data_IF_871943129339
#
_entry.id   IF_871943129339
#
_cell.length_a   1.000
_cell.length_b   1.000
_cell.length_c   1.000
_cell.angle_alpha   90.00
_cell.angle_beta   90.00
_cell.angle_gamma   90.00
#
_symmetry.space_group_name_H-M   'P 1'
#
loop_
_entity.id
_entity.type
_entity.pdbx_description
1 polymer ?
#
# COMPACT_ATOMS: atom_id res chain seq x y z
N UNK A 1 5.14 -25.66 13.58
CA UNK A 1 4.29 -25.01 14.47
C UNK A 1 4.61 -23.17 14.14
N UNK A 2 3.34 -22.79 14.09
CA UNK A 2 3.71 -21.02 14.13
C UNK A 2 4.47 -20.53 15.27
N UNK A 3 5.10 -19.88 14.66
CA UNK A 3 6.63 -18.74 15.99
C UNK A 3 6.11 -17.66 15.57
N UNK A 4 6.08 -16.92 16.70
CA UNK A 4 6.54 -15.08 16.73
C UNK A 4 7.35 -14.89 15.31
N UNK A 5 8.69 -15.51 14.72
CA UNK A 5 9.11 -15.18 13.71
C UNK A 5 8.69 -15.53 12.37
N UNK A 6 7.59 -16.75 12.41
CA UNK A 6 7.01 -16.74 11.10
C UNK A 6 5.96 -16.41 11.22
N UNK A 7 5.26 -15.52 11.92
CA UNK A 7 3.97 -14.45 11.84
C UNK A 7 4.32 -13.16 11.81
N UNK A 8 5.87 -12.94 12.25
CA UNK A 8 6.62 -11.68 11.48
C UNK A 8 6.67 -11.24 10.24
N UNK A 9 7.53 -12.76 9.80
CA UNK A 9 7.64 -13.05 8.23
C UNK A 9 6.05 -12.59 7.42
N UNK A 10 5.19 -13.74 7.77
CA UNK A 10 4.13 -13.64 6.69
C UNK A 10 3.27 -12.11 6.50
N UNK A 11 3.62 -11.37 8.16
CA UNK A 11 3.14 -10.13 7.88
C UNK A 11 4.05 -9.30 6.90
N UNK A 12 5.20 -9.35 7.23
CA UNK A 12 5.72 -8.97 5.83
C UNK A 12 6.11 -8.72 4.66
N UNK A 13 5.58 -9.75 4.38
CA UNK A 13 5.29 -10.81 3.01
C UNK A 13 4.40 -9.92 2.56
N UNK A 14 3.12 -9.70 3.46
CA UNK A 14 1.78 -9.35 3.15
C UNK A 14 1.83 -8.27 2.99
N UNK A 15 2.78 -6.86 3.55
CA UNK A 15 2.74 -5.62 3.51
C UNK A 15 3.56 -5.88 2.02
N UNK A 16 4.61 -6.46 1.55
CA UNK A 16 5.13 -6.45 0.56
C UNK A 16 4.52 -6.40 -0.38
N UNK A 17 3.31 -7.29 -0.37
CA UNK A 17 2.25 -8.04 -1.75
C UNK A 17 1.36 -6.51 -1.94
N UNK A 18 1.27 -5.95 -0.86
CA UNK A 18 0.21 -4.78 -0.92
C UNK A 18 1.61 -3.54 -1.78
N UNK A 19 2.46 -3.48 -1.63
CA UNK A 19 3.11 -2.50 -1.92
C UNK A 19 3.91 -2.75 -2.93
N UNK A 20 3.70 -3.45 -3.78
CA UNK A 20 3.88 -3.96 -4.91
C UNK A 20 3.16 -3.70 -6.08
N UNK A 21 1.76 -3.04 -5.70
CA UNK A 21 1.13 -2.30 -6.56
C UNK A 21 1.22 -0.92 -6.74
N UNK A 22 1.28 0.09 -7.49
CA UNK A 22 1.47 1.61 -7.39
C UNK A 22 0.06 2.11 -6.57
N UNK A 23 -0.49 1.57 -7.68
CA UNK A 23 -2.03 2.19 -7.22
C UNK A 23 -2.25 2.43 -5.38
N UNK A 24 -2.18 1.00 -5.15
CA UNK A 24 -1.89 1.14 -3.53
C UNK A 24 -1.11 1.17 -2.73
N UNK A 25 -0.31 1.54 -3.13
CA UNK A 25 1.23 2.69 -2.99
C UNK A 25 0.81 3.96 -2.40
N UNK A 26 -0.02 4.12 -3.68
CA UNK A 26 -0.46 6.08 -3.68
C UNK A 26 -1.81 6.28 -2.59
N UNK A 27 -2.39 5.29 -2.69
CA UNK A 27 -3.80 5.18 -1.67
C UNK A 27 -3.03 4.87 0.02
N UNK A 28 -2.22 4.56 0.24
CA UNK A 28 -1.29 4.08 1.69
C UNK A 28 -0.82 5.57 2.06
N UNK A 29 -0.29 6.16 0.74
CA UNK A 29 0.62 7.46 1.19
C UNK A 29 -0.64 8.49 1.67
N UNK A 30 -1.63 8.50 0.69
CA UNK A 30 -2.57 9.26 0.58
C UNK A 30 -3.32 9.66 2.38
N UNK A 31 -3.51 8.36 2.98
CA UNK A 31 -3.75 7.91 4.37
C UNK A 31 -2.53 8.52 5.59
N UNK A 32 -1.51 8.62 5.02
CA UNK A 32 -0.21 8.86 6.25
C UNK A 32 -0.95 10.50 6.07
N UNK A 33 -1.82 11.08 5.69
CA UNK A 33 -2.11 12.36 6.02
C UNK A 33 -3.30 12.56 6.36
N UNK A 34 -3.79 11.21 7.17
CA UNK A 34 -5.20 11.22 7.65
C UNK A 34 -6.05 10.57 7.27
N UNK A 35 -7.32 10.45 8.07
CA UNK A 35 -8.77 9.49 7.65
C UNK A 35 -8.94 9.88 6.35
N UNK A 36 -9.65 9.15 5.63
CA UNK A 36 -10.22 9.95 4.14
C UNK A 36 -11.30 8.75 3.79
N UNK A 37 -12.44 9.50 3.07
CA UNK A 37 -12.74 8.15 2.16
C UNK A 37 -12.88 7.96 0.90
N UNK A 38 -13.57 7.16 0.24
CA UNK A 38 -13.19 6.39 -0.73
C UNK A 38 -13.10 7.65 -1.59
N UNK A 39 -14.49 8.55 -1.80
CA UNK A 39 -14.63 9.33 -2.78
C UNK A 39 -13.43 10.40 -2.79
N UNK A 40 -13.00 10.73 -1.90
CA UNK A 40 -11.66 11.75 -1.25
C UNK A 40 -10.69 11.15 -2.29
N UNK A 41 -10.61 10.24 -1.85
CA UNK A 41 -9.47 9.57 -2.54
C UNK A 41 -9.47 9.11 -4.18
N UNK A 42 -10.49 8.64 -4.60
CA UNK A 42 -10.79 8.60 -5.96
C UNK A 42 -10.31 10.25 -6.53
N UNK A 43 -10.95 10.93 -6.36
CA UNK A 43 -10.80 12.36 -6.70
C UNK A 43 -9.17 12.82 -6.55
N UNK A 44 -8.80 12.76 -5.20
CA UNK A 44 -7.27 13.69 -5.08
C UNK A 44 -6.38 12.35 -6.11
N UNK A 45 -6.74 11.32 -6.64
CA UNK A 45 -5.77 10.24 -7.09
C UNK A 45 -6.00 10.17 -8.77
N UNK A 46 -6.85 10.55 -9.31
CA UNK A 46 -7.57 10.47 -10.45
C UNK A 46 -8.05 9.41 -10.67
N UNK A 47 -8.40 8.61 -9.74
CA UNK A 47 -9.04 7.12 -9.79
C UNK A 47 -10.57 6.61 -9.98
N UNK A 48 -11.31 5.74 -10.58
CA UNK A 48 -12.53 5.84 -10.44
C UNK A 48 -12.68 5.17 -9.01
N UNK A 49 -14.60 5.17 -8.95
CA UNK A 49 -14.77 4.80 -7.36
C UNK A 49 -14.76 3.36 -7.38
N UNK A 50 -14.71 2.80 -8.48
CA UNK A 50 -15.00 1.19 -8.31
C UNK A 50 -13.76 1.08 -8.48
N UNK A 51 -12.21 1.51 -8.60
CA UNK A 51 -11.07 0.80 -9.06
C UNK A 51 -10.90 1.32 -7.29
N UNK A 52 -10.96 2.63 -6.92
CA UNK A 52 -10.55 2.65 -5.27
C UNK A 52 -11.30 2.34 -4.31
N UNK A 53 -12.41 1.54 -4.63
CA UNK A 53 -13.29 0.78 -3.64
C UNK A 53 -12.65 -0.73 -3.27
N UNK A 54 -12.27 -1.26 -4.88
CA UNK A 54 -11.01 -2.50 -4.67
C UNK A 54 -10.27 -2.65 -4.42
N UNK A 55 -9.55 -1.56 -4.20
CA UNK A 55 -7.87 -1.69 -4.00
C UNK A 55 -8.23 -1.34 -2.38
N UNK A 56 -9.07 -0.55 -1.86
CA UNK A 56 -9.15 -0.52 -0.38
C UNK A 56 -9.36 -1.35 0.14
N UNK A 57 -10.46 -2.47 -0.37
CA UNK A 57 -11.38 -3.65 0.10
C UNK A 57 -10.00 -4.57 0.12
N UNK A 58 -9.14 -5.15 -1.04
CA UNK A 58 -7.67 -5.69 -0.72
C UNK A 58 -6.82 -5.10 0.23
N UNK A 59 -6.67 -3.62 1.05
CA UNK A 59 -5.95 -3.46 1.78
C UNK A 59 -6.45 -3.16 3.39
N UNK A 60 -7.75 -3.53 3.14
CA UNK A 60 -8.81 -3.99 4.52
C UNK A 60 -8.47 -5.61 4.75
N UNK A 61 -8.60 -5.92 4.01
CA UNK A 61 -8.14 -7.73 3.67
C UNK A 61 -6.89 -8.45 4.06
N UNK A 62 -5.80 -7.35 3.75
CA UNK A 62 -4.79 -7.62 4.28
C UNK A 62 -4.28 -7.17 5.59
N UNK A 63 -5.37 -6.87 6.05
CA UNK A 63 -4.64 -5.77 7.82
C UNK A 63 -4.11 -4.41 7.53
N UNK A 64 -3.99 -3.92 6.55
CA UNK A 64 -3.20 -2.49 6.27
C UNK A 64 -3.92 -1.36 6.92
N UNK A 65 -5.48 -1.29 6.16
CA UNK A 65 -6.29 -0.25 6.76
C UNK A 65 -7.28 -0.60 7.65
N UNK A 66 -8.40 0.02 8.40
CA UNK A 66 -9.70 -0.15 8.98
C UNK A 66 -10.53 0.91 8.01
N UNK A 67 -11.80 0.35 7.94
CA UNK A 67 -12.46 0.79 7.57
C UNK A 67 -13.76 1.13 8.59
N UNK A 68 -14.23 2.32 9.01
CA UNK A 68 -15.12 2.84 9.89
C UNK A 68 -16.59 3.50 9.15
N UNK A 69 -17.87 2.68 9.37
CA UNK A 69 -18.65 3.36 9.04
C UNK A 69 -18.95 4.62 9.57
N UNK A 70 -19.73 5.74 8.85
CA UNK A 70 -19.49 7.15 9.35
C UNK A 70 -21.15 7.64 8.63
N UNK A 71 -22.24 7.25 8.79
CA UNK A 71 -23.20 7.78 8.22
C UNK A 71 -23.50 6.78 7.17
N UNK A 72 -23.56 7.10 6.10
CA UNK A 72 -23.33 6.99 4.36
C UNK A 72 -22.14 6.54 3.57
N UNK A 73 -21.26 7.24 4.47
CA UNK A 73 -20.05 7.27 4.35
C UNK A 73 -19.18 5.73 4.96
N UNK A 74 -18.01 5.51 4.74
CA UNK A 74 -16.83 4.42 5.04
C UNK A 74 -15.70 5.54 5.15
N UNK A 75 -15.47 5.20 6.25
CA UNK A 75 -14.14 6.46 6.69
C UNK A 75 -12.79 5.07 6.70
N UNK A 76 -11.64 5.50 5.77
CA UNK A 76 -10.80 4.51 5.61
C UNK A 76 -9.07 5.31 6.68
N UNK A 77 -8.66 4.62 7.45
CA UNK A 77 -7.80 5.15 7.72
C UNK A 77 -6.56 3.75 7.90
N UNK A 78 -5.46 4.45 8.19
CA UNK A 78 -4.24 3.22 8.51
C UNK A 78 -4.27 2.24 9.56
N UNK A 79 -4.02 0.84 9.84
CA UNK A 79 -4.58 -0.05 10.87
C UNK A 79 -3.74 0.26 12.29
N UNK A 80 -2.81 0.74 12.03
CA UNK A 80 -2.17 1.55 13.79
C UNK A 80 -0.69 2.82 13.11
N UNK A 81 -0.45 3.30 14.13
CA UNK A 81 0.50 3.90 14.29
C UNK A 81 1.69 3.49 13.77
N UNK A 82 2.98 2.61 14.16
CA UNK A 82 3.72 1.79 13.70
C UNK A 82 3.69 1.32 12.46
N UNK A 83 2.68 0.92 11.47
CA UNK A 83 2.46 1.27 10.54
C UNK A 83 2.30 2.05 9.43
N UNK A 84 2.01 3.24 9.94
CA UNK A 84 2.02 4.83 9.42
C UNK A 84 3.48 5.59 9.65
N UNK A 85 4.31 5.06 10.57
CA UNK A 85 5.62 5.70 11.04
C UNK A 85 6.56 5.02 10.03
N UNK A 86 6.55 3.39 9.58
CA UNK A 86 7.18 2.68 8.95
C UNK A 86 6.94 2.96 7.58
N UNK A 87 5.38 3.20 6.97
CA UNK A 87 5.66 3.69 5.30
C UNK A 87 5.87 5.00 5.57
N UNK A 88 5.73 6.20 6.33
CA UNK A 88 6.61 7.40 6.28
C UNK A 88 7.90 7.28 5.57
N UNK A 89 8.51 6.51 6.99
CA UNK A 89 10.01 6.66 6.85
C UNK A 89 10.36 5.87 5.55
N UNK A 90 9.61 4.43 5.19
CA UNK A 90 10.50 3.92 4.29
C UNK A 90 10.08 4.69 2.52
N UNK A 91 8.75 5.78 2.50
CA UNK A 91 8.61 7.12 1.99
C UNK A 91 10.17 7.61 1.65
N UNK A 92 10.56 7.79 2.57
CA UNK A 92 11.68 8.99 2.90
C UNK A 92 13.06 8.22 2.46
N UNK A 93 13.08 6.78 1.82
CA UNK A 93 14.12 6.23 2.14
C UNK A 93 15.22 6.75 -0.33
N UNK A 94 16.20 7.17 -0.07
CA UNK A 94 16.74 7.30 -1.22
C UNK A 94 17.59 5.65 -1.63
N UNK A 95 16.98 5.86 -2.67
CA UNK A 95 17.19 4.36 -3.18
C UNK A 95 18.86 4.64 -3.61
N UNK A 96 19.46 3.79 -3.77
CA UNK A 96 20.97 3.83 -4.19
C UNK A 96 21.25 3.39 -5.48
N UNK A 97 19.97 2.96 -6.63
CA UNK A 97 19.54 2.54 -7.84
C UNK A 97 18.62 3.78 -8.32
N UNK A 98 18.78 3.83 -10.13
CA UNK A 98 18.20 4.83 -10.77
C UNK A 98 16.91 4.39 -10.70
N UNK A 99 15.65 5.03 -10.38
CA UNK A 99 14.45 4.56 -10.45
C UNK A 99 13.74 4.22 -12.05
N UNK A 100 14.50 4.89 -12.75
CA UNK A 100 14.69 4.83 -14.10
C UNK A 100 14.76 3.15 -14.90
N UNK A 101 15.65 2.62 -13.95
CA UNK A 101 16.18 1.35 -14.36
C UNK A 101 15.04 0.23 -13.78
N UNK A 102 14.83 -1.28 -14.62
CA UNK A 102 14.15 -2.08 -13.73
C UNK A 102 14.91 -2.91 -12.63
N UNK A 103 13.95 -3.62 -12.19
CA UNK A 103 14.98 -3.98 -10.82
C UNK A 103 15.64 -5.39 -11.48
N UNK A 104 16.95 -5.18 -10.66
CA UNK A 104 17.77 -6.39 -11.19
C UNK A 104 17.91 -7.52 -11.00
N UNK A 105 16.56 -7.78 -10.10
CA UNK A 105 16.18 -9.57 -10.09
C UNK A 105 14.70 -9.44 -10.81
N UNK A 106 14.70 -9.28 -11.66
CA UNK A 106 14.10 -9.19 -12.05
C UNK A 106 13.12 -9.40 -12.99
N UNK A 107 13.45 -9.10 -12.98
CA UNK A 107 12.55 -9.11 -13.66
C UNK A 107 13.12 -9.09 -14.99
N UNK A 108 13.66 -9.10 -14.66
CA UNK A 108 13.67 -8.11 -15.40
C UNK A 108 13.68 -8.66 -16.20
N UNK A 109 13.23 -9.12 -16.71
CA UNK A 109 13.50 -8.89 -17.55
C UNK A 109 13.35 -8.45 -18.16
N UNK A 110 13.64 -8.77 -18.27
CA UNK A 110 13.32 -8.08 -19.02
C UNK A 110 13.34 -7.63 -19.63
N UNK A 111 12.76 -7.59 -19.79
CA UNK A 111 13.06 -7.03 -20.12
C UNK A 111 13.59 -6.74 -20.91
N UNK A 112 13.84 -6.79 -20.95
CA UNK A 112 13.97 -6.25 -21.28
C UNK A 112 13.81 -6.32 -21.03
N UNK A 113 13.83 -6.59 -20.40
CA UNK A 113 14.13 -6.24 -20.25
C UNK A 113 14.13 -6.07 -20.13
N UNK A 114 14.42 -6.24 -20.01
CA UNK A 114 14.59 -6.03 -19.83
C UNK A 114 14.64 -6.69 -19.36
N UNK A 115 15.04 -7.08 -18.65
CA UNK A 115 14.73 -6.82 -19.10
C UNK A 115 14.87 -6.64 -19.36
#
# INVERSE_FOLDING_TARGET
MSTLAETRLAALARVGRALADPTRCRLLLALLDGPAYPSDLAGRLGLTRANTSNHLACLRGCGLVLAEPEGRQVRYQLADANLAHALGDLADVVLAVNLDQPCLNGAVTETGAGS
#
